data_IF_087909788798
#
_entry.id   IF_087909788798
#
_cell.length_a   1.000
_cell.length_b   1.000
_cell.length_c   1.000
_cell.angle_alpha   90.00
_cell.angle_beta   90.00
_cell.angle_gamma   90.00
#
_symmetry.space_group_name_H-M   'P 1'
#
loop_
_entity.id
_entity.type
_entity.pdbx_description
1 polymer ?
#
# COMPACT_ATOMS: atom_id res chain seq x y z
N UNK A 1 8.19 56.46 -52.55
CA UNK A 1 7.74 55.91 -51.52
C UNK A 1 7.80 54.29 -51.43
N UNK A 2 8.44 53.13 -50.76
CA UNK A 2 8.36 52.00 -50.15
C UNK A 2 7.47 51.77 -49.03
N UNK A 3 6.47 50.77 -49.50
CA UNK A 3 6.01 50.62 -47.82
C UNK A 3 5.26 49.73 -48.15
N UNK A 4 5.99 48.65 -47.18
CA UNK A 4 5.02 47.50 -46.61
C UNK A 4 3.49 46.70 -47.04
N UNK A 5 4.09 45.37 -47.57
CA UNK A 5 3.32 44.34 -47.66
C UNK A 5 3.98 42.93 -47.25
N UNK A 6 5.40 42.30 -47.08
CA UNK A 6 5.66 41.60 -46.91
C UNK A 6 5.64 40.97 -45.68
N UNK A 7 5.34 41.37 -44.86
CA UNK A 7 5.87 40.81 -43.11
C UNK A 7 4.48 39.97 -42.51
N UNK A 8 3.06 39.75 -43.38
CA UNK A 8 2.19 39.68 -42.55
C UNK A 8 2.13 37.24 -43.38
N UNK A 9 2.88 36.95 -44.34
CA UNK A 9 2.44 35.68 -44.50
C UNK A 9 3.43 34.81 -43.40
N UNK A 10 4.57 35.46 -42.61
CA UNK A 10 5.72 35.14 -42.62
C UNK A 10 4.99 34.30 -41.18
N UNK A 11 4.53 35.21 -40.62
CA UNK A 11 4.51 35.59 -38.83
C UNK A 11 3.52 34.28 -38.98
N UNK A 12 2.79 33.65 -39.80
CA UNK A 12 1.46 32.59 -39.21
C UNK A 12 2.04 31.12 -39.79
N UNK A 13 3.24 31.62 -40.99
CA UNK A 13 4.01 29.75 -41.23
C UNK A 13 5.06 29.66 -39.61
N UNK A 14 5.15 30.72 -39.52
CA UNK A 14 6.30 30.58 -38.11
C UNK A 14 5.39 29.75 -37.24
N UNK A 15 4.54 30.20 -36.93
CA UNK A 15 3.31 30.01 -35.76
C UNK A 15 2.95 28.87 -35.75
N UNK A 16 2.95 28.24 -37.43
CA UNK A 16 2.22 26.89 -37.87
C UNK A 16 3.12 25.80 -37.51
N UNK A 17 4.33 26.10 -37.93
CA UNK A 17 5.56 25.39 -37.69
C UNK A 17 6.27 24.93 -36.44
N UNK A 18 5.85 26.01 -35.47
CA UNK A 18 6.53 25.68 -33.82
C UNK A 18 5.17 25.03 -33.62
N UNK A 19 3.72 25.18 -33.75
CA UNK A 19 2.94 23.79 -33.36
C UNK A 19 3.33 22.94 -33.23
N UNK A 20 3.59 22.42 -34.80
CA UNK A 20 3.46 21.05 -35.02
C UNK A 20 4.07 20.10 -34.05
N UNK A 21 5.57 20.75 -33.50
CA UNK A 21 6.38 19.31 -32.64
C UNK A 21 5.36 19.56 -31.05
N UNK A 22 5.07 20.58 -31.18
CA UNK A 22 4.42 20.96 -29.19
C UNK A 22 3.36 19.28 -29.38
N UNK A 23 2.77 19.33 -30.44
CA UNK A 23 1.92 18.25 -30.61
C UNK A 23 1.85 16.73 -30.83
N UNK A 24 3.33 16.70 -31.40
CA UNK A 24 3.80 15.11 -31.92
C UNK A 24 4.54 14.71 -30.26
N UNK A 25 4.97 16.15 -29.84
CA UNK A 25 5.99 15.74 -28.14
C UNK A 25 4.67 15.64 -27.05
N UNK A 26 3.14 15.65 -27.43
CA UNK A 26 2.09 14.94 -26.19
C UNK A 26 1.84 13.55 -26.98
N UNK A 27 2.65 12.96 -27.69
CA UNK A 27 2.37 11.76 -27.82
C UNK A 27 4.32 10.72 -27.48
N UNK A 28 4.01 11.00 -25.77
CA UNK A 28 5.00 10.05 -25.12
C UNK A 28 4.63 8.89 -24.93
N UNK A 29 4.98 8.30 -26.15
CA UNK A 29 5.12 6.62 -26.20
C UNK A 29 5.36 5.88 -24.77
N UNK A 30 4.94 6.23 -24.12
CA UNK A 30 4.94 5.67 -22.68
C UNK A 30 4.06 4.41 -23.11
N UNK A 31 4.90 2.80 -23.20
CA UNK A 31 4.47 1.71 -22.93
C UNK A 31 4.07 1.38 -22.17
N UNK A 32 2.64 1.49 -22.15
CA UNK A 32 1.40 1.18 -21.58
C UNK A 32 1.66 -0.58 -21.47
N UNK A 33 2.25 -0.62 -20.44
CA UNK A 33 2.36 -2.24 -19.74
C UNK A 33 1.18 -2.34 -19.23
N UNK A 34 0.07 -3.06 -19.52
CA UNK A 34 -1.17 -2.94 -19.99
C UNK A 34 -1.42 -3.53 -17.83
N UNK A 35 -1.72 -2.46 -17.04
CA UNK A 35 -2.28 -2.42 -15.47
C UNK A 35 -2.50 -3.78 -15.27
N UNK A 36 -1.47 -4.23 -14.10
CA UNK A 36 -2.51 -5.26 -13.81
C UNK A 36 -3.82 -5.03 -13.90
N UNK A 37 -5.02 -6.41 -13.94
CA UNK A 37 -5.96 -6.33 -13.92
C UNK A 37 -6.35 -5.90 -11.91
N UNK A 38 -7.07 -5.21 -11.73
CA UNK A 38 -7.47 -4.86 -10.94
C UNK A 38 -8.29 -5.74 -10.75
N UNK A 39 -7.84 -6.22 -8.90
CA UNK A 39 -9.29 -7.54 -8.47
C UNK A 39 -10.95 -6.81 -8.58
N UNK A 40 -11.45 -7.37 -9.05
CA UNK A 40 -13.04 -6.98 -9.15
C UNK A 40 -13.02 -6.94 -7.49
N UNK A 41 -13.99 -5.47 -7.37
CA UNK A 41 -14.40 -6.13 -5.99
C UNK A 41 -15.23 -6.86 -6.11
N UNK A 42 -15.57 -7.39 -4.99
CA UNK A 42 -16.16 -8.59 -4.20
C UNK A 42 -14.96 -10.22 -4.64
N UNK A 43 -14.05 -10.32 -5.14
CA UNK A 43 -13.06 -11.14 -5.18
C UNK A 43 -12.53 -11.57 -4.19
N UNK A 44 -12.01 -12.74 -4.18
CA UNK A 44 -11.16 -13.51 -2.75
C UNK A 44 -10.10 -12.77 -3.13
N UNK A 45 -9.23 -12.24 -2.02
CA UNK A 45 -7.80 -12.07 -1.99
C UNK A 45 -7.76 -12.48 -0.29
N UNK A 46 -6.27 -11.99 -0.39
CA UNK A 46 -5.03 -12.33 0.91
C UNK A 46 -4.81 -11.40 1.60
N UNK A 47 -4.55 -11.95 2.43
CA UNK A 47 -3.42 -10.06 3.07
C UNK A 47 -2.33 -11.02 4.27
N UNK A 48 -1.20 -10.70 4.04
CA UNK A 48 -0.23 -11.44 4.23
C UNK A 48 0.15 -10.21 5.84
N UNK A 49 0.48 -10.76 7.06
CA UNK A 49 0.99 -9.95 7.81
C UNK A 49 2.17 -10.49 8.17
N UNK A 50 3.66 -9.88 8.45
CA UNK A 50 4.66 -10.27 9.13
C UNK A 50 4.82 -9.01 10.19
N UNK A 51 4.79 -9.71 10.97
CA UNK A 51 5.26 -9.81 12.35
C UNK A 51 6.52 -9.75 12.64
N UNK A 52 7.10 -8.79 13.38
CA UNK A 52 8.62 -8.56 13.89
C UNK A 52 8.65 -8.51 15.56
N UNK A 53 8.49 -9.17 15.98
CA UNK A 53 8.18 -9.58 17.55
C UNK A 53 9.66 -9.44 18.41
N UNK A 54 10.34 -8.36 18.84
CA UNK A 54 11.64 -8.50 19.42
C UNK A 54 11.61 -9.12 20.73
N UNK A 55 12.64 -9.92 21.52
CA UNK A 55 12.72 -10.25 22.37
C UNK A 55 12.59 -9.55 24.14
N UNK A 56 11.34 -9.12 24.82
CA UNK A 56 11.35 -8.63 25.99
C UNK A 56 12.45 -8.24 26.85
N UNK A 57 12.70 -6.92 27.18
CA UNK A 57 13.81 -6.54 27.79
C UNK A 57 13.97 -7.71 29.00
N UNK A 58 15.20 -8.00 29.55
CA UNK A 58 15.61 -8.69 30.42
C UNK A 58 14.76 -8.51 32.16
N UNK A 59 14.22 -9.02 32.92
CA UNK A 59 13.37 -8.59 33.96
C UNK A 59 14.24 -8.25 34.70
N UNK A 60 14.15 -7.12 35.32
CA UNK A 60 14.69 -5.88 36.47
C UNK A 60 15.56 -4.85 35.91
N UNK A 61 15.02 -4.30 34.55
CA UNK A 61 15.52 -3.17 33.57
C UNK A 61 14.88 -2.30 34.26
N UNK A 62 13.44 -2.62 34.57
CA UNK A 62 12.41 -1.19 35.27
C UNK A 62 11.89 -2.13 36.75
N UNK A 63 12.06 -1.25 37.71
CA UNK A 63 11.16 -1.63 39.29
C UNK A 63 9.79 -2.06 38.65
N UNK A 64 9.11 -3.11 38.63
CA UNK A 64 8.01 -3.32 38.93
C UNK A 64 7.03 -3.38 37.84
N UNK A 65 8.43 -4.10 36.69
CA UNK A 65 7.63 -3.99 35.40
C UNK A 65 7.59 -5.31 34.62
N UNK A 66 7.11 -6.30 34.92
CA UNK A 66 7.41 -7.70 33.87
C UNK A 66 6.72 -7.81 33.06
N UNK A 67 7.83 -7.90 31.83
CA UNK A 67 7.45 -8.10 30.13
C UNK A 67 7.93 -8.94 30.16
N UNK A 68 6.90 -10.36 29.84
CA UNK A 68 7.39 -11.45 29.88
C UNK A 68 6.80 -12.48 28.99
N UNK A 69 5.77 -11.74 27.79
CA UNK A 69 5.49 -12.38 26.50
C UNK A 69 4.10 -11.61 25.96
N UNK A 70 4.14 -11.59 24.60
CA UNK A 70 2.91 -11.59 23.95
C UNK A 70 2.80 -13.06 23.73
N UNK A 71 1.52 -13.87 23.94
CA UNK A 71 0.73 -14.62 23.19
C UNK A 71 -0.46 -14.85 22.41
N UNK A 72 -1.18 -13.67 22.01
CA UNK A 72 -2.26 -13.32 21.70
C UNK A 72 -2.16 -11.80 20.62
N UNK A 73 -2.21 -12.31 19.60
CA UNK A 73 -2.53 -11.47 18.69
C UNK A 73 -3.69 -11.26 18.05
N UNK A 74 -4.56 -10.50 18.54
CA UNK A 74 -6.10 -9.90 17.70
C UNK A 74 -5.62 -9.00 16.38
N UNK A 75 -6.43 -9.65 15.10
CA UNK A 75 -6.19 -8.60 13.81
C UNK A 75 -8.00 -7.65 13.72
N UNK A 76 -7.72 -6.91 13.65
CA UNK A 76 -9.18 -6.42 13.19
C UNK A 76 -9.36 -5.66 11.94
N UNK A 77 -10.05 -5.87 10.74
CA UNK A 77 -10.02 -5.26 9.70
C UNK A 77 -11.18 -4.43 10.17
N UNK A 78 -11.51 -2.97 9.12
CA UNK A 78 -12.40 -2.56 9.11
C UNK A 78 -12.95 -2.13 8.22
N UNK A 79 -13.90 -2.20 7.79
CA UNK A 79 -15.16 -1.48 6.59
C UNK A 79 -15.91 -0.66 6.64
N UNK A 80 -16.24 -0.09 5.71
CA UNK A 80 -17.05 1.32 5.70
C UNK A 80 -18.87 0.29 5.63
N UNK A 81 -19.69 0.76 6.38
CA UNK A 81 -21.62 -0.11 6.72
C UNK A 81 -22.23 1.60 6.85
N UNK A 82 -22.53 1.78 5.93
CA UNK A 82 -23.66 3.05 6.10
C UNK A 82 -22.64 3.86 6.50
N UNK A 83 -21.65 4.76 5.71
CA UNK A 83 -20.91 5.63 6.44
C UNK A 83 -20.22 5.89 7.13
N UNK A 84 -20.20 4.63 8.31
CA UNK A 84 -19.50 4.26 9.77
C UNK A 84 -18.38 2.98 9.44
N UNK A 85 -17.58 3.34 10.27
CA UNK A 85 -16.30 2.36 9.53
C UNK A 85 -16.82 1.41 11.38
N UNK A 86 -16.32 0.20 10.46
CA UNK A 86 -16.91 -1.29 11.34
C UNK A 86 -16.09 -2.08 11.24
N UNK A 87 -15.50 -2.45 12.52
CA UNK A 87 -14.91 -4.12 12.21
C UNK A 87 -15.69 -5.32 11.55
N UNK A 88 -15.03 -5.71 10.62
CA UNK A 88 -15.94 -6.54 9.91
C UNK A 88 -15.04 -7.90 9.73
N UNK A 89 -13.77 -8.37 10.34
CA UNK A 89 -12.96 -9.22 10.70
C UNK A 89 -12.20 -8.90 11.95
N UNK A 90 -12.19 -10.31 12.42
CA UNK A 90 -11.64 -10.09 13.80
C UNK A 90 -11.14 -11.62 13.70
N UNK A 91 -9.35 -11.82 14.27
CA UNK A 91 -9.45 -12.69 13.96
C UNK A 91 -8.07 -12.92 15.25
N UNK A 92 -7.60 -14.55 15.66
CA UNK A 92 -6.99 -14.31 16.97
C UNK A 92 -5.87 -15.31 16.09
N UNK A 93 -4.77 -14.93 16.62
CA UNK A 93 -3.45 -15.46 16.13
C UNK A 93 -3.04 -15.42 17.22
N UNK A 94 -2.66 -17.07 17.49
CA UNK A 94 -1.62 -17.50 18.96
C UNK A 94 0.05 -17.35 18.14
N UNK A 95 0.40 -16.51 19.25
CA UNK A 95 1.70 -16.75 19.29
C UNK A 95 2.28 -17.41 20.22
N UNK A 96 3.25 -18.04 20.04
CA UNK A 96 4.34 -18.87 20.93
C UNK A 96 5.63 -18.51 20.09
N UNK A 97 6.35 -18.00 21.10
CA UNK A 97 7.71 -17.55 20.23
C UNK A 97 8.62 -19.14 20.30
N UNK A 98 9.42 -19.18 19.31
CA UNK A 98 10.29 -20.26 18.88
C UNK A 98 11.26 -20.09 19.83
N UNK A 99 11.34 -20.97 20.77
CA UNK A 99 12.60 -21.63 21.78
C UNK A 99 13.20 -22.21 20.96
N UNK A 100 14.31 -21.41 19.87
CA UNK A 100 15.76 -22.24 19.60
C UNK A 100 15.55 -23.25 19.29
N UNK A 101 15.73 -23.22 18.17
CA UNK A 101 16.19 -24.57 17.40
C UNK A 101 15.92 -25.23 15.67
N UNK A 102 15.73 -23.96 14.64
CA UNK A 102 15.47 -24.14 13.36
C UNK A 102 14.81 -22.89 12.84
N UNK A 103 16.02 -22.79 11.92
CA UNK A 103 15.98 -21.70 10.61
C UNK A 103 14.97 -20.84 10.38
N UNK A 104 14.00 -20.58 10.67
CA UNK A 104 13.39 -19.44 10.55
C UNK A 104 13.77 -18.09 11.81
N UNK A 105 14.03 -16.92 11.45
CA UNK A 105 13.81 -15.43 12.62
C UNK A 105 12.64 -16.32 13.86
N UNK A 106 13.35 -15.97 14.95
CA UNK A 106 12.18 -16.69 16.01
C UNK A 106 11.27 -15.54 16.43
N UNK A 107 11.65 -14.04 16.06
CA UNK A 107 11.17 -12.71 16.47
C UNK A 107 9.77 -12.90 15.28
N UNK A 108 10.07 -13.27 13.95
CA UNK A 108 9.05 -13.07 12.97
C UNK A 108 8.02 -14.04 13.06
N UNK A 109 6.62 -13.39 12.95
CA UNK A 109 5.70 -14.34 13.05
C UNK A 109 5.05 -13.89 11.16
N UNK A 110 4.67 -14.73 10.68
CA UNK A 110 3.88 -14.78 9.48
C UNK A 110 2.35 -15.21 9.13
N UNK A 111 1.62 -14.89 8.99
CA UNK A 111 0.26 -15.48 9.04
C UNK A 111 -0.38 -14.61 7.81
N UNK A 112 -1.80 -15.30 7.60
CA UNK A 112 -2.54 -14.57 6.19
C UNK A 112 -4.07 -14.76 6.65
N UNK A 113 -4.61 -13.61 6.37
CA UNK A 113 -6.04 -13.70 6.30
C UNK A 113 -6.47 -13.77 4.74
N UNK A 114 -7.58 -14.70 4.52
CA UNK A 114 -8.83 -14.67 3.57
C UNK A 114 -9.50 -13.03 3.47
N UNK A 115 -9.85 -12.28 2.49
CA UNK A 115 -10.86 -11.59 2.85
C UNK A 115 -11.13 -10.64 1.48
N UNK A 116 -12.26 -10.29 1.61
CA UNK A 116 -12.67 -9.51 0.21
C UNK A 116 -12.17 -8.30 -0.45
N UNK A 117 -11.12 -8.53 -1.76
CA UNK A 117 -11.35 -6.99 -2.55
C UNK A 117 -11.28 -5.56 -2.32
N UNK A 118 -11.12 -4.98 -2.17
CA UNK A 118 -11.61 -3.63 -2.04
C UNK A 118 -13.08 -3.00 -1.17
N UNK A 119 -13.00 -4.31 0.13
CA UNK A 119 -13.57 -4.11 1.22
C UNK A 119 -13.26 -3.26 2.19
N UNK A 120 -12.08 -3.73 2.53
CA UNK A 120 -11.81 -3.07 3.97
C UNK A 120 -10.71 -1.70 4.04
N UNK A 121 -10.67 -0.73 4.69
CA UNK A 121 -9.74 0.59 4.95
C UNK A 121 -8.71 0.67 5.49
N UNK A 122 -8.83 -0.15 6.53
CA UNK A 122 -8.06 -0.05 7.77
C UNK A 122 -8.17 -1.82 8.15
N UNK A 123 -6.77 -1.96 8.84
CA UNK A 123 -6.51 -2.85 9.87
C UNK A 123 -5.97 -2.48 11.25
N UNK A 124 -6.02 -2.85 12.04
CA UNK A 124 -5.66 -2.74 13.01
C UNK A 124 -5.14 -3.99 13.89
N UNK A 125 -3.88 -3.95 15.25
CA UNK A 125 -3.46 -5.35 15.75
C UNK A 125 -3.18 -4.49 17.05
N UNK A 126 -3.97 -5.62 18.07
CA UNK A 126 -3.82 -5.38 19.64
C UNK A 126 -3.06 -6.98 20.11
N UNK A 127 -2.03 -6.70 20.97
CA UNK A 127 -1.42 -7.65 21.29
C UNK A 127 -1.29 -6.88 23.05
N UNK A 128 -1.35 -8.00 23.80
CA UNK A 128 -1.34 -8.49 24.94
C UNK A 128 -0.15 -8.57 25.84
#
# INVERSE_FOLDING_TARGET
MPSSSIIIPFRNLLSVLLFLPLVLSCRQDESILPAPPTPGKGETAEVTLTLHIPDFRATNTRAGVHEEKIDKITVLMFADEGGTEKVKVKENISYTPYLVGGLSDPDTKIFSISVTAGTYKRIALVAN
#
